data_IF_273694846828
#
_entry.id   IF_273694846828
#
_cell.length_a   1.000
_cell.length_b   1.000
_cell.length_c   1.000
_cell.angle_alpha   90.00
_cell.angle_beta   90.00
_cell.angle_gamma   90.00
#
_symmetry.space_group_name_H-M   'P 1'
#
loop_
_entity.id
_entity.type
_entity.pdbx_description
1 polymer ?
#
# COMPACT_ATOMS: atom_id res chain seq x y z
N UNK A 1 -16.50 -14.64 -11.61
CA UNK A 1 -15.83 -15.92 -11.38
C UNK A 1 -14.17 -16.24 -10.69
N UNK A 2 -13.53 -15.77 -11.51
CA UNK A 2 -12.37 -15.70 -11.89
C UNK A 2 -11.25 -15.13 -10.44
N UNK A 3 -11.69 -13.96 -10.08
CA UNK A 3 -11.43 -13.44 -9.01
C UNK A 3 -11.17 -13.79 -7.99
N UNK A 4 -12.55 -14.60 -7.58
CA UNK A 4 -12.75 -15.14 -6.39
C UNK A 4 -11.88 -16.65 -6.33
N UNK A 5 -11.58 -17.39 -7.57
CA UNK A 5 -10.42 -18.43 -7.23
C UNK A 5 -9.25 -17.82 -7.05
N UNK A 6 -8.78 -16.84 -7.64
CA UNK A 6 -7.41 -16.33 -7.44
C UNK A 6 -7.08 -15.66 -6.02
N UNK A 7 -8.82 -15.02 -5.77
CA UNK A 7 -8.12 -14.33 -3.93
C UNK A 7 -8.21 -15.67 -3.10
N UNK A 8 -8.55 -16.78 -3.49
CA UNK A 8 -8.37 -18.32 -2.82
C UNK A 8 -7.09 -18.46 -2.53
N UNK A 9 -6.24 -18.38 -3.70
CA UNK A 9 -4.93 -18.95 -3.49
C UNK A 9 -3.89 -18.06 -3.75
N UNK A 10 -4.22 -16.76 -3.12
CA UNK A 10 -3.51 -15.37 -3.40
C UNK A 10 -2.65 -15.05 -4.24
N UNK A 11 -3.67 -15.31 -5.45
CA UNK A 11 -3.28 -15.11 -6.60
C UNK A 11 -3.86 -14.00 -7.57
N UNK A 12 -3.47 -13.21 -8.50
CA UNK A 12 -4.44 -12.13 -9.22
C UNK A 12 -4.88 -12.57 -10.47
N UNK A 13 -5.84 -12.15 -10.88
CA UNK A 13 -7.35 -11.88 -11.80
C UNK A 13 -6.92 -11.12 -12.62
N UNK A 14 -6.14 -10.85 -14.21
CA UNK A 14 -6.20 -9.71 -14.72
C UNK A 14 -7.27 -10.21 -16.08
N UNK A 15 -7.94 -9.31 -16.14
CA UNK A 15 -9.43 -9.21 -17.51
C UNK A 15 -8.88 -8.54 -18.96
N UNK A 16 -8.51 -9.00 -19.81
CA UNK A 16 -8.31 -8.67 -21.36
C UNK A 16 -9.64 -8.35 -21.94
N UNK A 17 -9.52 -6.87 -21.95
CA UNK A 17 -11.27 -6.46 -22.91
C UNK A 17 -10.67 -6.47 -24.70
N UNK A 18 -9.46 -6.81 -24.77
CA UNK A 18 -8.87 -6.36 -26.37
C UNK A 18 -8.21 -7.62 -26.26
N UNK A 19 -8.06 -7.81 -27.83
CA UNK A 19 -6.83 -8.96 -27.91
C UNK A 19 -5.33 -8.78 -28.03
N UNK A 20 -5.51 -7.56 -27.83
CA UNK A 20 -4.05 -6.83 -28.00
C UNK A 20 -3.36 -6.63 -26.84
N UNK A 21 -4.52 -6.58 -25.36
CA UNK A 21 -3.96 -6.50 -24.22
C UNK A 21 -3.15 -7.89 -23.69
N UNK A 22 -3.84 -9.27 -24.20
CA UNK A 22 -3.16 -10.70 -23.69
C UNK A 22 -2.07 -10.44 -23.93
N UNK A 23 -1.13 -10.35 -24.39
CA UNK A 23 -0.10 -10.31 -24.62
C UNK A 23 1.22 -10.06 -23.22
N UNK A 24 0.54 -8.28 -23.06
CA UNK A 24 0.99 -8.09 -22.30
C UNK A 24 0.38 -8.69 -20.56
N UNK A 25 -0.10 -8.86 -20.62
CA UNK A 25 -0.88 -9.51 -19.55
C UNK A 25 -0.44 -11.20 -19.01
N UNK A 26 -0.29 -11.65 -20.51
CA UNK A 26 0.35 -12.89 -19.86
C UNK A 26 2.00 -12.81 -19.64
N UNK A 27 2.43 -11.74 -20.10
CA UNK A 27 4.22 -11.47 -19.77
C UNK A 27 4.18 -11.19 -18.25
N UNK A 28 2.97 -10.32 -17.93
CA UNK A 28 3.67 -9.86 -16.40
C UNK A 28 3.04 -10.99 -15.29
N UNK A 29 2.12 -11.62 -15.39
CA UNK A 29 2.08 -13.08 -15.09
C UNK A 29 3.33 -13.74 -14.68
N UNK A 30 3.62 -14.33 -16.18
CA UNK A 30 5.17 -14.61 -16.07
C UNK A 30 6.77 -13.81 -15.70
N UNK A 31 6.19 -12.85 -15.81
CA UNK A 31 7.60 -12.20 -14.48
C UNK A 31 7.26 -12.50 -13.57
N UNK A 32 5.84 -11.89 -13.01
CA UNK A 32 5.92 -12.00 -11.75
C UNK A 32 6.02 -13.47 -10.82
N UNK A 33 5.69 -14.61 -11.75
CA UNK A 33 6.50 -16.14 -11.25
C UNK A 33 7.29 -16.48 -11.53
N UNK A 34 8.28 -15.85 -11.94
CA UNK A 34 10.15 -15.79 -12.09
C UNK A 34 10.79 -15.29 -11.34
N UNK A 35 10.34 -13.88 -10.69
CA UNK A 35 10.79 -13.25 -9.27
C UNK A 35 10.30 -13.72 -8.31
N UNK A 36 10.94 -13.38 -7.36
CA UNK A 36 10.59 -13.69 -5.54
C UNK A 36 9.60 -12.62 -5.40
N UNK A 37 8.62 -13.36 -4.71
CA UNK A 37 7.41 -12.87 -3.84
C UNK A 37 8.20 -12.53 -2.50
N UNK A 38 7.69 -11.30 -2.64
CA UNK A 38 7.46 -10.82 -0.73
C UNK A 38 6.22 -10.85 -0.28
N UNK A 39 6.35 -11.49 1.10
CA UNK A 39 5.35 -12.22 1.60
C UNK A 39 5.47 -11.32 3.04
N UNK A 40 4.73 -11.58 3.71
CA UNK A 40 4.16 -10.87 4.96
C UNK A 40 4.20 -9.42 4.86
N UNK A 41 3.76 -8.25 4.28
CA UNK A 41 4.41 -7.18 4.64
C UNK A 41 3.86 -6.13 5.24
N UNK A 42 4.14 -5.64 5.95
CA UNK A 42 4.69 -4.36 7.09
C UNK A 42 5.26 -2.77 6.45
N UNK A 43 4.26 -1.90 7.21
CA UNK A 43 4.57 -0.44 6.30
C UNK A 43 4.58 -0.05 7.84
N UNK A 44 5.72 0.46 8.50
CA UNK A 44 6.50 0.99 9.45
C UNK A 44 5.89 2.89 9.15
N UNK A 45 5.23 3.37 9.52
CA UNK A 45 4.79 5.22 9.16
C UNK A 45 5.40 6.06 10.33
N UNK A 46 6.55 5.82 10.91
CA UNK A 46 7.02 6.28 11.71
C UNK A 46 6.32 6.96 13.13
N UNK A 47 5.51 6.48 13.38
CA UNK A 47 4.37 6.61 14.77
C UNK A 47 5.46 6.10 15.48
N UNK A 48 5.16 6.00 17.10
CA UNK A 48 5.99 5.69 17.96
C UNK A 48 5.53 4.38 18.38
N UNK A 49 6.52 3.20 18.54
CA UNK A 49 8.01 2.72 18.19
C UNK A 49 8.23 1.20 18.13
N UNK A 50 9.38 0.87 17.71
CA UNK A 50 9.25 -0.98 17.59
C UNK A 50 9.17 -1.56 19.46
N UNK A 51 8.23 -2.22 19.60
CA UNK A 51 7.95 -2.91 20.93
C UNK A 51 7.82 -4.19 20.35
N UNK A 52 8.69 -5.26 20.57
CA UNK A 52 8.20 -6.38 20.15
C UNK A 52 7.33 -6.64 21.72
N UNK A 53 6.16 -7.71 20.80
CA UNK A 53 5.36 -8.70 21.67
C UNK A 53 4.49 -7.48 22.65
N UNK A 54 3.00 -6.84 22.06
CA UNK A 54 1.82 -7.34 22.43
C UNK A 54 0.91 -7.67 21.31
N UNK A 55 0.81 -8.50 21.32
CA UNK A 55 -1.09 -8.96 20.83
C UNK A 55 -1.69 -8.03 22.01
N UNK A 56 -2.72 -7.34 21.93
CA UNK A 56 -3.29 -6.36 22.74
C UNK A 56 -3.96 -5.59 22.08
N UNK A 57 -5.46 -5.85 21.89
CA UNK A 57 -6.22 -4.78 21.33
C UNK A 57 -6.07 -3.34 21.61
N UNK A 58 -5.47 -2.27 21.08
CA UNK A 58 -5.56 -1.22 21.57
C UNK A 58 -6.07 -0.82 20.43
N UNK A 59 -6.95 0.23 19.97
CA UNK A 59 -7.34 1.13 18.98
C UNK A 59 -6.22 1.48 18.54
N UNK A 60 -5.31 0.63 17.01
CA UNK A 60 -4.38 1.25 16.38
C UNK A 60 -4.63 2.49 16.00
N UNK A 61 -3.60 3.69 16.49
CA UNK A 61 -3.47 5.04 16.08
C UNK A 61 -3.24 5.15 14.89
N UNK A 62 -3.18 4.10 13.71
CA UNK A 62 -2.96 4.02 12.78
C UNK A 62 -4.21 3.07 11.77
N UNK A 63 -4.95 4.03 11.42
CA UNK A 63 -6.02 3.24 10.29
C UNK A 63 -5.24 2.93 8.62
N UNK A 64 -4.79 1.60 8.49
CA UNK A 64 -4.75 1.62 7.50
C UNK A 64 -5.44 1.11 5.95
N UNK A 65 -5.22 1.36 4.72
CA UNK A 65 -5.85 1.15 3.85
C UNK A 65 -5.21 0.81 2.36
N UNK A 66 -4.62 -0.94 1.99
CA UNK A 66 -5.70 -2.32 2.78
C UNK A 66 -4.09 -2.04 3.94
N UNK A 67 -5.74 -2.77 4.90
CA UNK A 67 -5.20 -3.18 6.20
C UNK A 67 -4.36 -4.55 6.53
N UNK A 68 -4.43 -5.10 5.50
CA UNK A 68 -2.99 -6.15 4.68
C UNK A 68 -2.52 -6.04 3.25
N UNK A 69 -0.97 -6.12 3.39
CA UNK A 69 -1.06 -5.78 1.85
C UNK A 69 -0.14 -7.56 1.94
N UNK A 70 -1.22 -7.90 0.76
CA UNK A 70 -0.36 -9.28 0.08
C UNK A 70 0.72 -8.76 -0.70
N UNK A 71 1.24 -10.26 -1.10
CA UNK A 71 2.12 -10.73 -1.88
C UNK A 71 2.56 -9.68 -2.69
N UNK A 72 3.95 -8.65 -2.95
CA UNK A 72 4.46 -8.28 -3.61
C UNK A 72 5.42 -9.00 -4.60
N UNK A 73 4.93 -8.66 -5.99
CA UNK A 73 5.97 -9.02 -7.07
C UNK A 73 7.06 -8.29 -7.96
N UNK A 74 7.32 -8.27 -9.23
CA UNK A 74 8.20 -7.59 -9.45
C UNK A 74 7.49 -6.65 -10.73
N UNK A 75 6.90 -5.80 -10.50
CA UNK A 75 6.25 -4.42 -11.58
C UNK A 75 4.45 -4.41 -11.01
N UNK A 76 4.39 -4.80 -10.15
CA UNK A 76 3.20 -4.67 -9.41
C UNK A 76 3.18 -3.34 -8.64
N UNK A 77 1.98 -2.36 -8.59
CA UNK A 77 2.13 -0.82 -8.31
C UNK A 77 0.71 -1.39 -7.42
N UNK A 78 0.86 -0.89 -6.49
CA UNK A 78 -0.29 -0.07 -5.19
C UNK A 78 -0.12 0.87 -4.62
N UNK A 79 -1.22 1.25 -3.95
CA UNK A 79 -1.32 2.41 -3.43
C UNK A 79 -1.64 2.17 -1.62
N UNK A 80 -1.25 2.27 -0.59
CA UNK A 80 -1.29 2.67 0.37
C UNK A 80 -1.70 3.85 0.93
N UNK A 81 -2.66 3.92 2.00
CA UNK A 81 -3.12 5.07 2.82
C UNK A 81 -3.02 4.63 4.27
N UNK A 82 -2.99 6.00 4.98
CA UNK A 82 -2.74 5.50 6.49
C UNK A 82 -3.48 7.23 7.28
N UNK A 83 -4.46 6.82 8.06
CA UNK A 83 -5.09 7.81 8.64
C UNK A 83 -4.55 7.64 10.45
N UNK A 84 -3.23 8.71 10.55
CA UNK A 84 -2.59 8.59 11.50
C UNK A 84 -3.47 9.52 12.80
N UNK A 85 -3.88 8.77 13.68
CA UNK A 85 -4.80 9.63 14.72
C UNK A 85 -3.79 10.01 15.97
N UNK A 86 -2.44 9.62 16.50
CA UNK A 86 -1.40 10.64 17.10
C UNK A 86 -1.37 11.92 17.38
N UNK A 87 -1.44 12.56 18.60
CA UNK A 87 -1.70 13.86 18.61
C UNK A 87 -0.24 14.45 18.24
N UNK A 88 0.56 14.18 18.53
CA UNK A 88 1.86 14.21 18.68
C UNK A 88 2.77 13.56 17.77
N UNK A 89 2.18 13.21 16.45
CA UNK A 89 2.68 12.86 15.81
C UNK A 89 3.54 13.64 14.56
N UNK A 90 4.77 13.21 14.24
CA UNK A 90 6.10 13.77 13.89
C UNK A 90 5.99 13.16 12.75
N UNK A 91 5.77 13.62 11.53
CA UNK A 91 5.97 13.37 10.27
C UNK A 91 7.43 12.41 10.13
N UNK A 92 7.72 11.37 9.75
CA UNK A 92 8.31 10.84 9.60
C UNK A 92 9.45 11.60 7.68
N UNK A 93 10.74 11.28 7.81
CA UNK A 93 11.98 11.36 6.50
C UNK A 93 11.40 10.28 5.74
N UNK A 94 11.39 9.17 6.57
CA UNK A 94 11.24 7.35 5.75
C UNK A 94 9.98 7.02 6.23
N UNK A 95 9.13 6.14 5.42
CA UNK A 95 8.42 4.95 5.32
C UNK A 95 9.36 3.87 5.07
N UNK A 96 9.24 2.64 6.28
CA UNK A 96 9.68 1.43 5.78
C UNK A 96 9.07 0.69 4.93
N UNK A 97 8.91 -0.26 4.67
CA UNK A 97 8.37 -1.18 3.99
C UNK A 97 8.95 -2.40 4.18
N UNK A 98 8.43 -3.48 5.18
CA UNK A 98 9.69 -4.60 5.28
C UNK A 98 8.41 -5.91 4.57
N UNK A 99 9.48 -6.93 4.08
CA UNK A 99 8.61 -8.04 3.50
C UNK A 99 9.63 -9.06 3.78
N UNK A 100 8.91 -10.24 3.66
CA UNK A 100 9.89 -11.57 3.77
C UNK A 100 9.83 -12.28 2.25
N UNK A 101 11.19 -12.53 1.59
CA UNK A 101 11.35 -13.03 0.56
C UNK A 101 10.84 -14.64 0.52
N UNK A 102 10.36 -15.30 -0.48
CA UNK A 102 9.71 -16.60 -0.14
C UNK A 102 10.79 -17.51 -0.90
N UNK A 103 10.77 -18.54 -0.42
CA UNK A 103 11.77 -19.52 -0.26
C UNK A 103 13.23 -19.55 0.59
N UNK A 104 13.57 -18.41 1.19
CA UNK A 104 14.33 -18.15 2.29
C UNK A 104 14.23 -17.56 3.42
N UNK A 105 13.27 -16.65 3.47
CA UNK A 105 12.81 -16.29 4.72
C UNK A 105 13.73 -14.84 5.08
N UNK A 106 14.25 -14.44 4.09
CA UNK A 106 14.88 -12.91 4.27
C UNK A 106 14.13 -12.11 4.27
N UNK A 107 14.70 -10.95 5.58
CA UNK A 107 13.59 -9.81 5.27
C UNK A 107 14.24 -8.84 4.80
N UNK A 108 13.46 -8.31 4.06
CA UNK A 108 13.99 -7.03 2.96
C UNK A 108 13.52 -5.59 3.77
N UNK A 109 13.98 -4.97 3.97
CA UNK A 109 13.33 -3.96 4.06
C UNK A 109 14.00 -2.65 2.73
N UNK A 110 12.41 -1.66 2.63
CA UNK A 110 12.62 -0.77 1.52
C UNK A 110 12.52 0.90 1.82
N UNK A 111 13.24 1.51 2.27
CA UNK A 111 12.97 3.24 2.85
C UNK A 111 12.76 3.86 1.72
N UNK A 112 11.38 4.32 2.13
CA UNK A 112 10.53 5.30 0.91
C UNK A 112 10.45 6.44 1.25
N UNK A 113 11.17 8.04 0.76
CA UNK A 113 11.25 8.77 1.39
C UNK A 113 9.81 9.34 1.54
N UNK A 114 9.59 10.56 2.40
CA UNK A 114 8.37 11.03 2.92
C UNK A 114 8.73 12.59 1.69
N UNK A 115 7.82 12.83 1.04
CA UNK A 115 7.25 14.26 0.57
C UNK A 115 6.16 14.76 0.95
N UNK A 116 6.23 16.46 1.44
CA UNK A 116 5.11 16.79 2.15
C UNK A 116 4.86 17.99 1.30
N UNK A 117 3.66 17.64 0.55
CA UNK A 117 3.04 18.65 0.09
C UNK A 117 1.80 19.47 0.39
N UNK A 118 1.93 20.64 0.67
CA UNK A 118 1.40 21.64 1.61
C UNK A 118 0.22 21.95 0.55
N UNK A 119 -1.34 21.56 0.44
CA UNK A 119 -2.26 22.18 -0.41
C UNK A 119 -2.27 23.28 -0.41
N UNK A 120 -1.75 23.82 -1.51
CA UNK A 120 -1.75 25.50 -2.30
C UNK A 120 -3.16 25.80 -2.38
N UNK A 121 -4.04 26.07 -1.40
CA UNK A 121 -5.51 26.89 -1.81
C UNK A 121 -4.71 28.49 -2.44
N UNK A 122 -4.60 28.51 -3.46
CA UNK A 122 -4.41 29.95 -4.25
C UNK A 122 -5.66 29.75 -5.33
N UNK A 123 -7.24 29.94 -4.72
CA UNK A 123 -8.18 29.84 -5.44
C UNK A 123 -9.18 31.34 -4.74
N UNK A 124 -9.96 32.03 -5.33
CA UNK A 124 -10.63 32.76 -4.76
C UNK A 124 -11.83 32.28 -5.61
N UNK A 125 -12.30 31.32 -5.06
CA UNK A 125 -13.55 30.61 -5.77
C UNK A 125 -14.64 30.72 -4.55
N UNK A 126 -16.00 30.75 -4.81
CA UNK A 126 -17.35 31.30 -3.83
C UNK A 126 -16.96 30.21 -2.86
N UNK A 127 -17.52 30.39 -1.35
CA UNK A 127 -17.94 30.02 0.00
C UNK A 127 -18.93 28.79 -0.53
N UNK A 128 -18.67 27.64 -0.93
CA UNK A 128 -19.52 26.38 -0.33
C UNK A 128 -20.04 25.97 0.96
N UNK A 129 -21.31 25.41 1.21
CA UNK A 129 -21.14 25.03 2.28
C UNK A 129 -20.26 23.49 3.19
N UNK A 130 -20.23 23.85 4.17
CA UNK A 130 -19.12 22.79 4.85
C UNK A 130 -19.53 21.29 4.70
N UNK A 131 -20.08 20.87 3.82
CA UNK A 131 -21.55 19.54 3.41
C UNK A 131 -20.19 18.85 2.63
N UNK A 132 -19.43 18.57 1.57
CA UNK A 132 -19.13 18.03 0.92
C UNK A 132 -17.22 18.58 1.25
N UNK A 133 -16.52 17.45 1.64
CA UNK A 133 -15.05 17.16 1.61
C UNK A 133 -14.62 15.62 1.07
N UNK A 134 -14.36 16.07 -0.51
CA UNK A 134 -14.11 14.66 -0.72
C UNK A 134 -12.99 14.16 -0.34
N UNK A 135 -12.35 13.00 -0.22
CA UNK A 135 -11.22 12.21 0.45
C UNK A 135 -9.99 12.44 -0.25
N UNK A 136 -9.12 12.94 0.24
CA UNK A 136 -7.37 13.15 -0.27
C UNK A 136 -7.01 12.03 -1.24
N UNK A 137 -6.72 12.41 -2.51
CA UNK A 137 -6.87 11.24 -3.85
C UNK A 137 -4.83 11.59 -3.28
N UNK A 138 -4.16 10.45 -3.45
CA UNK A 138 -2.53 10.44 -3.50
C UNK A 138 -2.52 10.09 -4.84
N UNK A 139 -1.84 10.98 -5.85
CA UNK A 139 -1.82 10.32 -7.29
C UNK A 139 0.07 9.98 -7.54
N UNK A 140 0.32 9.18 -7.92
CA UNK A 140 1.78 8.45 -8.60
C UNK A 140 1.31 7.60 -9.97
#
# INVERSE_FOLDING_TARGET
>A
MCEGIARAGNGICLMATTSDNILGKCSKLVLASRTFVLNDISVDWGARGPAETSQMEGESDILQAPSKIESIYSGLRFVVTAIIKEKDFKIPEEVVLRGKRDGNGDVIEIKVPVQIELGKDDSPGPIVPWGLRNPLFFSA
#
